data_IF_305644592813
#
_entry.id   IF_305644592813
#
_cell.length_a   1.000
_cell.length_b   1.000
_cell.length_c   1.000
_cell.angle_alpha   90.00
_cell.angle_beta   90.00
_cell.angle_gamma   90.00
#
_symmetry.space_group_name_H-M   'P 1'
#
loop_
_entity.id
_entity.type
_entity.pdbx_description
1 polymer ?
#
# COMPACT_ATOMS: atom_id res chain seq x y z
N UNK A 1 -15.19 -6.38 19.21
CA UNK A 1 -14.87 -5.48 18.59
C UNK A 1 -14.05 -3.82 19.16
N UNK A 2 -12.84 -3.52 19.94
CA UNK A 2 -12.84 -2.74 20.70
C UNK A 2 -13.68 -1.28 19.92
N UNK A 3 -13.48 -0.95 21.08
CA UNK A 3 -13.80 0.56 20.57
C UNK A 3 -12.75 1.49 21.16
N UNK A 4 -12.26 2.09 20.03
CA UNK A 4 -11.35 3.26 20.13
C UNK A 4 -11.67 4.73 20.72
N UNK A 5 -10.95 4.96 21.65
CA UNK A 5 -10.90 6.78 21.89
C UNK A 5 -9.95 7.24 21.48
N UNK A 6 -10.59 8.74 21.31
CA UNK A 6 -9.74 9.48 20.75
C UNK A 6 -8.29 9.83 21.49
N UNK A 7 -8.12 9.66 22.54
CA UNK A 7 -6.93 9.82 23.62
C UNK A 7 -5.94 8.60 23.23
N UNK A 8 -6.47 7.41 22.58
CA UNK A 8 -5.50 6.22 22.29
C UNK A 8 -5.05 6.67 20.38
N UNK A 9 -5.37 7.82 20.02
CA UNK A 9 -4.64 8.10 18.76
C UNK A 9 -2.66 8.27 18.87
N UNK A 10 -2.11 7.19 18.45
CA UNK A 10 -0.44 7.54 18.64
C UNK A 10 -0.19 8.38 17.35
N UNK A 11 0.34 9.45 17.79
CA UNK A 11 1.02 10.52 16.81
C UNK A 11 2.36 10.86 16.99
N UNK A 12 3.28 10.87 15.82
CA UNK A 12 4.67 11.48 16.33
C UNK A 12 5.07 11.77 15.13
N UNK A 13 5.90 12.71 15.35
CA UNK A 13 6.80 12.72 14.43
C UNK A 13 8.28 11.92 14.67
N UNK A 14 8.84 11.11 13.41
CA UNK A 14 9.72 10.59 13.61
C UNK A 14 10.63 11.15 12.32
N UNK A 15 11.94 10.27 12.24
CA UNK A 15 12.58 10.70 11.44
C UNK A 15 12.64 10.03 10.15
N UNK A 16 12.53 10.29 9.09
CA UNK A 16 12.39 9.60 7.55
C UNK A 16 13.38 8.57 7.13
N UNK A 17 14.30 8.79 7.97
CA UNK A 17 15.56 8.01 7.54
C UNK A 17 14.98 6.20 7.85
N UNK A 18 13.98 6.45 9.45
CA UNK A 18 13.89 5.86 9.87
C UNK A 18 12.42 4.64 9.37
N UNK A 19 11.97 5.62 8.15
CA UNK A 19 10.84 5.42 7.82
C UNK A 19 11.06 4.19 6.76
N UNK A 20 10.42 2.84 6.67
CA UNK A 20 10.50 1.86 5.77
C UNK A 20 9.38 1.68 4.76
N UNK A 21 9.62 1.62 3.38
CA UNK A 21 8.60 1.39 2.71
C UNK A 21 8.42 0.03 2.54
N UNK A 22 7.43 -0.96 2.11
CA UNK A 22 7.28 -2.21 2.01
C UNK A 22 6.55 -2.19 0.01
N UNK A 23 6.12 -1.24 -0.44
CA UNK A 23 5.85 -0.75 -1.51
C UNK A 23 5.76 0.06 -2.67
N UNK A 24 6.76 -0.43 -3.63
CA UNK A 24 7.06 0.70 -4.67
C UNK A 24 5.80 2.07 -4.68
N UNK A 25 6.41 3.43 -5.26
CA UNK A 25 5.93 4.45 -5.55
C UNK A 25 5.59 4.71 -6.91
N UNK A 26 4.99 5.36 -7.79
CA UNK A 26 4.52 5.74 -8.82
C UNK A 26 5.23 7.29 -8.81
N UNK A 27 6.47 7.60 -9.70
CA UNK A 27 7.00 8.94 -9.61
C UNK A 27 6.17 10.13 -10.53
N UNK A 28 4.78 9.77 -11.01
CA UNK A 28 3.55 10.70 -11.32
C UNK A 28 3.06 10.86 -10.49
N UNK A 29 2.67 10.14 -9.54
CA UNK A 29 1.80 10.42 -8.26
C UNK A 29 2.31 10.94 -6.94
N UNK A 30 3.89 10.83 -7.12
CA UNK A 30 4.96 11.64 -6.63
C UNK A 30 4.94 12.72 -6.84
N UNK A 31 5.23 13.61 -8.28
CA UNK A 31 5.17 14.64 -8.54
C UNK A 31 4.20 15.50 -7.94
N UNK A 32 2.37 14.71 -8.51
CA UNK A 32 1.40 15.46 -8.01
C UNK A 32 1.29 15.98 -7.15
N UNK A 33 1.68 14.93 -5.41
CA UNK A 33 1.89 14.97 -4.36
C UNK A 33 2.95 16.08 -3.73
N UNK A 34 3.83 16.33 -4.17
CA UNK A 34 4.45 17.42 -4.41
C UNK A 34 4.32 18.89 -5.11
N UNK A 35 3.63 19.08 -5.61
CA UNK A 35 2.85 20.12 -6.13
C UNK A 35 1.86 20.71 -5.24
N UNK A 36 0.83 19.59 -4.75
CA UNK A 36 -0.20 19.65 -3.51
C UNK A 36 0.12 20.05 -2.66
N UNK A 37 1.29 19.49 -2.51
CA UNK A 37 1.78 19.99 -0.91
C UNK A 37 2.43 21.30 -0.57
N UNK A 38 3.13 21.97 -1.50
CA UNK A 38 3.75 22.75 -2.00
C UNK A 38 2.77 24.25 -1.94
N UNK A 39 1.84 24.05 -2.36
CA UNK A 39 0.59 24.52 -3.15
C UNK A 39 -0.31 25.13 -1.66
N UNK A 40 -0.53 23.88 -0.93
CA UNK A 40 -1.59 23.58 0.18
C UNK A 40 -0.61 24.28 1.45
N UNK A 41 0.73 23.89 1.70
CA UNK A 41 1.57 24.37 2.66
C UNK A 41 1.30 23.49 3.90
N UNK A 42 0.78 22.24 3.45
CA UNK A 42 0.57 21.24 5.20
C UNK A 42 0.14 20.17 4.65
N UNK A 43 0.33 18.96 5.58
CA UNK A 43 0.05 17.54 5.41
C UNK A 43 -1.10 17.14 6.00
N UNK A 44 -2.35 17.05 5.23
CA UNK A 44 -3.40 16.84 5.68
C UNK A 44 -3.70 15.63 6.39
N UNK A 45 -2.79 14.57 5.87
CA UNK A 45 -3.64 13.01 6.72
C UNK A 45 -2.01 12.47 6.69
N UNK A 46 -1.37 12.26 8.17
CA UNK A 46 -0.25 11.75 7.96
C UNK A 46 -0.33 10.39 7.77
N UNK A 47 1.03 9.75 7.26
CA UNK A 47 1.47 8.28 6.93
C UNK A 47 1.36 7.73 7.89
N UNK A 48 0.72 6.37 7.98
CA UNK A 48 0.53 5.10 8.87
C UNK A 48 1.68 4.35 8.88
N UNK A 49 2.29 4.09 10.30
CA UNK A 49 2.99 3.16 10.49
C UNK A 49 3.03 2.05 10.89
N UNK A 50 3.79 1.29 11.35
CA UNK A 50 3.63 0.34 12.34
C UNK A 50 5.14 0.19 12.81
N UNK A 51 5.70 0.14 14.24
CA UNK A 51 6.76 0.31 14.75
C UNK A 51 7.14 -1.04 14.98
N UNK A 52 8.80 -1.21 14.66
CA UNK A 52 9.56 -2.86 14.70
C UNK A 52 11.26 -2.37 14.99
N UNK A 53 11.17 -3.02 16.01
CA UNK A 53 12.57 -2.39 16.13
C UNK A 53 13.59 -1.12 16.08
N UNK A 54 12.68 -0.13 16.78
CA UNK A 54 13.10 1.56 16.52
C UNK A 54 13.10 1.97 15.18
N UNK A 55 12.95 1.35 13.76
CA UNK A 55 12.52 1.47 12.46
C UNK A 55 10.84 1.86 12.47
N UNK A 56 10.12 2.35 11.57
CA UNK A 56 8.81 1.97 11.12
C UNK A 56 8.10 2.01 9.63
N UNK A 57 7.92 0.73 9.77
CA UNK A 57 7.01 0.15 8.54
C UNK A 57 6.11 0.52 8.24
N UNK A 58 6.21 1.69 6.87
CA UNK A 58 5.06 1.74 6.69
C UNK A 58 4.21 1.37 5.72
N UNK A 59 2.58 1.42 6.58
CA UNK A 59 1.75 0.67 6.16
C UNK A 59 0.54 0.79 5.24
N UNK A 60 0.37 2.63 5.07
CA UNK A 60 -0.26 3.59 4.02
C UNK A 60 0.62 5.00 3.94
N UNK A 61 0.48 5.19 2.88
CA UNK A 61 0.91 6.74 2.50
C UNK A 61 2.59 6.60 1.87
N UNK A 62 2.78 5.89 1.04
CA UNK A 62 3.92 5.74 0.69
C UNK A 62 4.37 6.88 -0.91
N UNK A 63 3.47 7.55 -1.23
CA UNK A 63 3.31 8.51 -1.98
C UNK A 63 3.78 9.90 -0.92
N UNK A 64 2.92 9.59 -0.33
CA UNK A 64 3.36 10.94 0.65
C UNK A 64 5.16 11.12 1.16
N UNK A 65 4.93 10.19 1.47
CA UNK A 65 6.88 9.57 2.29
C UNK A 65 7.44 10.19 1.41
N UNK A 66 7.35 8.88 -0.26
CA UNK A 66 8.47 10.19 -1.27
C UNK A 66 8.41 11.14 -1.46
N UNK A 67 7.22 12.24 -1.75
CA UNK A 67 6.84 13.09 -2.13
C UNK A 67 8.21 13.81 -1.08
N UNK A 68 7.57 14.18 0.55
CA UNK A 68 8.68 14.43 1.82
C UNK A 68 9.57 14.66 1.00
N UNK A 69 10.65 13.64 1.62
CA UNK A 69 11.87 12.87 0.93
C UNK A 69 11.99 13.55 -0.26
N UNK A 70 11.78 13.57 -0.80
CA UNK A 70 11.85 14.70 -2.48
C UNK A 70 11.79 16.08 -2.49
N UNK A 71 10.99 16.60 -1.30
CA UNK A 71 11.03 18.17 -0.81
C UNK A 71 12.05 18.07 0.47
N UNK A 72 12.86 17.42 0.40
CA UNK A 72 13.77 17.61 1.35
C UNK A 72 14.04 17.49 2.83
N UNK A 73 12.27 17.19 3.68
CA UNK A 73 11.98 16.50 4.79
C UNK A 73 13.16 15.76 5.46
N UNK A 74 13.72 15.69 6.74
CA UNK A 74 14.21 14.88 7.80
C UNK A 74 13.28 13.81 8.45
N UNK A 75 12.43 14.83 8.58
CA UNK A 75 11.17 14.27 9.47
C UNK A 75 9.75 14.71 8.84
N UNK A 76 9.13 13.47 9.33
CA UNK A 76 7.71 13.09 9.30
C UNK A 76 6.86 13.33 10.57
N UNK A 77 5.49 13.64 10.17
CA UNK A 77 4.52 13.11 11.74
C UNK A 77 4.14 11.50 10.72
N UNK A 78 4.00 11.07 11.64
CA UNK A 78 2.89 9.78 11.29
C UNK A 78 1.77 9.03 12.45
N UNK A 79 0.59 8.66 12.21
CA UNK A 79 0.17 7.67 12.94
C UNK A 79 0.64 6.27 12.94
N UNK A 80 1.11 6.06 14.13
CA UNK A 80 1.82 4.61 14.34
C UNK A 80 0.77 3.94 15.17
N UNK A 81 0.30 2.30 14.21
CA UNK A 81 -0.82 1.75 15.04
C UNK A 81 -0.19 0.46 14.98
N UNK A 82 -0.21 -0.59 16.24
CA UNK A 82 -0.24 -1.96 16.16
C UNK A 82 -0.51 -3.09 15.17
N UNK A 83 0.55 -3.61 14.35
CA UNK A 83 0.32 -4.43 13.57
C UNK A 83 0.50 -5.75 14.00
N UNK A 84 1.01 -6.19 15.22
CA UNK A 84 0.45 -7.63 15.99
C UNK A 84 -0.46 -7.82 16.07
N UNK A 85 -1.48 -6.71 16.58
CA UNK A 85 -2.90 -6.87 17.55
C UNK A 85 -3.44 -7.29 16.05
N UNK A 86 -4.64 -7.66 16.64
CA UNK A 86 -6.26 -7.81 15.95
C UNK A 86 -6.78 -6.69 15.29
N UNK A 87 -6.36 -5.78 15.00
CA UNK A 87 -6.83 -3.84 15.13
C UNK A 87 -6.45 -4.09 13.47
N UNK A 88 -5.37 -4.21 12.85
CA UNK A 88 -4.83 -3.77 11.11
C UNK A 88 -5.19 -5.31 10.55
N UNK A 89 -6.06 -5.51 9.43
CA UNK A 89 -6.15 -6.60 8.77
C UNK A 89 -5.55 -5.99 7.51
N UNK A 90 -4.48 -7.13 6.90
CA UNK A 90 -3.63 -7.79 5.97
C UNK A 90 -4.50 -8.10 4.67
N UNK A 91 -5.44 -7.51 3.26
CA UNK A 91 -5.55 -7.76 2.60
C UNK A 91 -4.66 -7.76 1.44
N UNK A 92 -5.44 -8.29 -0.40
CA UNK A 92 -4.83 -7.73 -1.02
C UNK A 92 -5.87 -7.07 -1.63
N UNK A 93 -5.01 -6.25 -2.87
CA UNK A 93 -5.76 -6.18 -4.31
C UNK A 93 -5.00 -6.50 -5.25
N UNK A 94 -6.28 -7.06 -6.35
CA UNK A 94 -6.15 -7.98 -7.29
C UNK A 94 -5.93 -6.92 -8.67
N UNK A 95 -5.22 -7.31 -9.54
CA UNK A 95 -5.31 -6.46 -10.90
C UNK A 95 -6.09 -6.33 -11.93
N UNK A 96 -7.35 -6.16 -12.59
CA UNK A 96 -8.13 -6.48 -13.17
C UNK A 96 -7.13 -5.41 -14.90
N UNK A 97 -6.90 -5.94 -15.85
CA UNK A 97 -5.94 -5.52 -16.85
C UNK A 97 -6.86 -5.17 -18.04
N UNK A 98 -7.18 -4.40 -18.35
CA UNK A 98 -8.17 -3.99 -19.51
C UNK A 98 -6.99 -3.39 -20.56
N UNK A 99 -7.49 -3.20 -21.84
CA UNK A 99 -6.90 -3.41 -22.95
C UNK A 99 -5.55 -3.21 -23.92
N UNK A 100 -4.76 -4.58 -23.05
CA UNK A 100 -3.90 -5.15 -23.74
C UNK A 100 -4.41 -6.54 -23.91
N UNK A 101 -4.23 -7.11 -25.53
CA UNK A 101 -4.49 -8.33 -26.10
C UNK A 101 -4.19 -9.29 -25.58
N UNK A 102 -4.86 -10.41 -25.24
CA UNK A 102 -4.33 -11.88 -23.93
C UNK A 102 -3.19 -12.29 -24.64
N UNK A 103 -3.12 -12.37 -26.48
CA UNK A 103 -1.74 -13.02 -26.39
C UNK A 103 -0.51 -12.30 -26.26
N UNK A 104 -0.97 -10.50 -26.63
CA UNK A 104 0.20 -9.96 -26.16
C UNK A 104 0.60 -10.09 -24.41
N UNK A 105 -0.15 -10.39 -24.19
CA UNK A 105 0.20 -10.17 -22.36
C UNK A 105 1.00 -11.61 -22.12
N UNK A 106 0.52 -12.51 -22.38
CA UNK A 106 1.52 -13.86 -22.60
C UNK A 106 2.67 -13.88 -22.87
N UNK A 107 2.82 -13.17 -24.25
CA UNK A 107 4.04 -12.89 -24.91
C UNK A 107 5.13 -12.44 -24.12
N UNK A 108 4.65 -11.28 -24.06
CA UNK A 108 5.36 -10.40 -23.02
C UNK A 108 5.71 -10.90 -21.83
N UNK A 109 5.10 -12.04 -20.58
CA UNK A 109 4.91 -12.71 -19.90
C UNK A 109 5.95 -13.87 -20.08
N UNK A 110 6.15 -14.32 -21.11
CA UNK A 110 7.02 -15.10 -21.73
C UNK A 110 8.92 -15.01 -22.04
N UNK A 111 8.43 -13.15 -22.06
CA UNK A 111 9.99 -12.59 -21.77
C UNK A 111 10.49 -12.25 -20.56
N UNK A 112 9.63 -12.26 -19.94
CA UNK A 112 10.37 -12.02 -18.27
C UNK A 112 11.15 -13.28 -17.57
N UNK A 113 12.56 -13.19 -17.51
CA UNK A 113 13.61 -14.19 -16.84
C UNK A 113 13.23 -14.31 -15.49
N UNK A 114 13.38 -15.98 -15.39
CA UNK A 114 13.01 -16.84 -14.21
C UNK A 114 11.85 -16.96 -13.98
N UNK A 115 10.52 -16.51 -14.79
CA UNK A 115 9.37 -16.06 -14.40
C UNK A 115 8.56 -17.65 -14.82
N UNK A 116 8.27 -18.48 -14.18
CA UNK A 116 7.63 -19.73 -14.42
C UNK A 116 6.21 -19.59 -14.76
N UNK A 117 5.69 -19.89 -15.33
CA UNK A 117 4.29 -19.71 -15.79
C UNK A 117 3.78 -21.43 -16.34
N UNK A 118 3.38 -21.66 -15.19
CA UNK A 118 2.51 -23.05 -15.50
C UNK A 118 0.54 -23.17 -15.46
N UNK A 119 0.31 -23.62 -17.07
CA UNK A 119 -1.38 -24.03 -16.68
C UNK A 119 -1.79 -24.35 -15.97
N UNK A 120 -2.97 -24.23 -15.06
CA UNK A 120 -3.61 -25.03 -13.84
C UNK A 120 -5.07 -24.87 -14.30
N UNK A 121 -5.71 -26.02 -13.61
CA UNK A 121 -7.04 -25.89 -13.60
C UNK A 121 -7.87 -25.25 -12.88
N UNK A 122 -8.81 -24.54 -13.15
CA UNK A 122 -9.92 -23.39 -12.66
C UNK A 122 -10.02 -23.73 -11.28
N UNK A 123 -10.09 -24.73 -10.65
CA UNK A 123 -10.79 -25.23 -9.28
C UNK A 123 -9.39 -25.12 -8.53
N UNK A 124 -8.02 -25.21 -8.97
CA UNK A 124 -7.12 -24.71 -7.76
C UNK A 124 -6.68 -23.94 -7.30
N UNK A 125 -7.08 -22.32 -8.49
CA UNK A 125 -6.57 -20.62 -8.26
C UNK A 125 -6.83 -20.63 -6.37
N UNK A 126 -7.84 -20.72 -6.67
CA UNK A 126 -7.85 -20.59 -4.47
C UNK A 126 -7.50 -21.04 -3.83
N UNK A 127 -6.82 -22.42 -3.84
CA UNK A 127 -6.53 -23.42 -2.89
C UNK A 127 -4.88 -22.96 -2.97
N UNK A 128 -4.66 -22.77 -4.24
CA UNK A 128 -3.02 -22.23 -4.39
C UNK A 128 -2.39 -20.55 -3.67
N UNK A 129 -3.53 -20.12 -3.69
CA UNK A 129 -3.52 -18.74 -3.43
C UNK A 129 -3.95 -18.59 -2.08
N UNK A 130 -4.79 -19.31 -1.22
CA UNK A 130 -5.01 -19.57 0.21
C UNK A 130 -3.41 -20.44 0.75
N UNK A 131 -2.83 -21.37 0.09
CA UNK A 131 -1.65 -22.34 0.58
C UNK A 131 -1.03 -21.25 0.57
N UNK A 132 -0.36 -20.01 -0.30
CA UNK A 132 1.02 -19.28 -0.75
C UNK A 132 1.93 -20.07 -1.41
N UNK A 133 1.33 -21.21 -2.28
CA UNK A 133 2.06 -21.52 -3.28
C UNK A 133 2.36 -21.18 -4.19
N UNK A 134 2.10 -20.01 -4.66
CA UNK A 134 2.26 -19.10 -5.62
C UNK A 134 2.77 -17.80 -5.57
N UNK A 135 2.87 -17.07 -6.60
CA UNK A 135 3.59 -15.74 -6.62
C UNK A 135 2.44 -14.75 -7.17
N UNK A 136 1.72 -15.64 -7.57
CA UNK A 136 -0.01 -14.93 -8.71
C UNK A 136 -0.05 -15.91 -9.52
N UNK A 137 -1.63 -15.97 -9.85
CA UNK A 137 -2.19 -16.78 -10.39
C UNK A 137 -2.63 -15.89 -11.18
N UNK A 138 -2.66 -15.72 -12.70
CA UNK A 138 -3.36 -15.10 -14.02
C UNK A 138 -4.51 -15.72 -14.47
N UNK A 139 -5.80 -14.99 -14.91
CA UNK A 139 -6.96 -15.40 -15.14
C UNK A 139 -7.39 -14.98 -16.03
N UNK A 140 -7.17 -15.59 -17.65
CA UNK A 140 -7.23 -15.02 -18.97
C UNK A 140 -9.01 -14.72 -18.36
N UNK A 141 -9.04 -13.84 -19.58
CA UNK A 141 -11.06 -13.61 -20.43
C UNK A 141 -11.40 -14.65 -21.02
N UNK A 142 -10.81 -15.62 -21.41
CA UNK A 142 -11.14 -16.78 -21.59
C UNK A 142 -11.66 -18.16 -20.63
N UNK A 143 -11.11 -17.87 -19.56
CA UNK A 143 -11.13 -18.67 -18.43
C UNK A 143 -10.03 -19.37 -18.14
N UNK A 144 -8.84 -19.51 -19.10
CA UNK A 144 -7.57 -20.14 -19.38
C UNK A 144 -6.63 -19.73 -17.41
N UNK A 145 -6.45 -20.60 -16.78
CA UNK A 145 -5.58 -20.39 -15.67
C UNK A 145 -4.20 -20.08 -16.23
N UNK A 146 -3.53 -19.27 -15.21
CA UNK A 146 -1.77 -19.60 -15.30
C UNK A 146 -1.45 -19.52 -13.76
N UNK A 147 -0.36 -20.71 -13.13
CA UNK A 147 -0.08 -20.11 -11.78
C UNK A 147 1.22 -19.76 -11.87
N UNK A 148 2.23 -18.52 -11.34
CA UNK A 148 3.17 -17.85 -11.09
C UNK A 148 3.92 -18.26 -10.33
N UNK A 149 5.37 -18.91 -10.69
CA UNK A 149 5.97 -19.20 -9.65
C UNK A 149 7.30 -19.15 -9.28
N UNK A 150 8.03 -18.73 -8.52
CA UNK A 150 9.51 -18.36 -8.10
C UNK A 150 9.95 -19.13 -7.45
N UNK A 151 11.21 -19.70 -7.30
CA UNK A 151 12.06 -20.15 -6.68
C UNK A 151 13.26 -19.11 -6.02
N UNK A 152 13.26 -19.06 -4.45
CA UNK A 152 14.15 -18.41 -3.78
C UNK A 152 13.46 -17.52 -2.77
N UNK A 153 14.23 -16.65 -2.13
CA UNK A 153 14.03 -16.10 -1.12
C UNK A 153 12.73 -15.09 -1.41
N UNK A 154 12.00 -14.34 -0.01
CA UNK A 154 11.23 -13.35 -0.01
C UNK A 154 11.48 -12.31 -0.93
N UNK A 155 12.82 -11.83 -1.38
CA UNK A 155 13.35 -10.73 -1.92
C UNK A 155 13.31 -11.41 -3.19
N UNK A 156 13.28 -12.36 -3.89
CA UNK A 156 13.56 -12.75 -4.87
C UNK A 156 11.95 -12.74 -5.81
N UNK A 157 11.35 -13.62 -4.98
CA UNK A 157 10.18 -13.63 -5.24
C UNK A 157 9.23 -11.76 -5.34
N UNK A 158 9.88 -11.20 -4.40
CA UNK A 158 9.42 -9.90 -4.93
C UNK A 158 10.03 -9.13 -5.93
N UNK A 159 11.26 -9.50 -5.97
CA UNK A 159 11.91 -8.43 -7.65
C UNK A 159 10.98 -9.50 -8.63
N UNK A 160 10.80 -10.46 -8.48
CA UNK A 160 9.72 -10.92 -9.47
C UNK A 160 8.38 -10.67 -9.95
N UNK A 161 8.21 -10.34 -8.75
CA UNK A 161 6.23 -9.92 -8.58
C UNK A 161 6.84 -8.63 -9.12
N UNK A 162 7.89 -7.32 -8.84
CA UNK A 162 7.10 -6.59 -9.52
C UNK A 162 8.07 -6.53 -11.28
N UNK A 163 8.74 -7.51 -11.96
CA UNK A 163 9.09 -8.06 -13.07
C UNK A 163 7.74 -7.86 -13.52
N UNK A 164 7.14 -8.98 -13.13
CA UNK A 164 5.57 -9.43 -13.28
C UNK A 164 4.64 -8.26 -13.62
N UNK A 165 4.41 -7.18 -12.64
CA UNK A 165 3.74 -5.90 -13.00
C UNK A 165 4.02 -5.49 -13.89
N UNK A 166 5.24 -5.22 -13.62
CA UNK A 166 5.73 -4.45 -15.13
C UNK A 166 5.39 -4.30 -16.23
N UNK A 167 5.54 -5.81 -16.74
CA UNK A 167 4.52 -6.03 -18.12
C UNK A 167 3.40 -5.40 -18.37
N UNK A 168 2.37 -5.22 -17.86
CA UNK A 168 1.62 -4.49 -18.08
C UNK A 168 1.38 -2.85 -17.59
N UNK A 169 2.06 -2.51 -16.21
CA UNK A 169 1.87 -1.38 -16.09
C UNK A 169 2.17 -0.31 -16.97
N UNK A 170 1.85 0.78 -16.83
CA UNK A 170 1.83 1.60 -18.51
C UNK A 170 1.31 1.26 -19.37
N UNK A 171 0.95 0.05 -20.19
CA UNK A 171 0.93 -0.49 -21.53
C UNK A 171 -0.89 -0.57 -20.99
N UNK A 172 -1.23 -0.69 -20.26
CA UNK A 172 -2.49 -1.48 -20.04
C UNK A 172 -3.29 -0.46 -19.32
N UNK A 173 -4.68 -0.31 -19.08
CA UNK A 173 -5.51 -0.04 -17.95
C UNK A 173 -5.39 -1.01 -16.88
N UNK A 174 -4.72 -0.47 -15.63
CA UNK A 174 -5.11 -1.38 -14.59
C UNK A 174 -6.10 -1.09 -13.48
N UNK A 175 -7.66 -1.67 -13.08
CA UNK A 175 -8.12 -1.63 -11.71
C UNK A 175 -8.07 -2.27 -10.86
N UNK A 176 -8.30 -1.97 -9.49
CA UNK A 176 -8.08 -2.77 -8.42
C UNK A 176 -9.40 -3.23 -8.06
N UNK A 177 -9.54 -4.69 -7.18
CA UNK A 177 -10.66 -5.77 -7.41
C UNK A 177 -10.35 -6.02 -5.97
N UNK A 178 -11.12 -6.93 -5.08
CA UNK A 178 -11.06 -7.82 -3.87
C UNK A 178 -11.73 -8.79 -4.06
N UNK A 179 -11.74 -9.10 -5.47
CA UNK A 179 -12.06 -10.89 -5.66
C UNK A 179 -11.97 -11.35 -7.74
N UNK A 180 -11.63 -12.08 -7.85
CA UNK A 180 -10.87 -12.41 -8.85
C UNK A 180 -12.20 -13.03 -9.94
N UNK A 181 -13.56 -13.52 -9.46
CA UNK A 181 -14.75 -13.63 -10.86
C UNK A 181 -14.66 -12.98 -11.89
N UNK A 182 -14.34 -13.89 -12.92
CA UNK A 182 -14.85 -13.24 -14.56
C UNK A 182 -16.08 -12.88 -14.42
N UNK A 183 -17.54 -13.56 -14.20
CA UNK A 183 -18.24 -12.97 -14.86
C UNK A 183 -18.60 -11.53 -14.46
N UNK A 184 -18.71 -11.16 -13.06
CA UNK A 184 -19.22 -9.55 -12.76
C UNK A 184 -17.68 -8.57 -13.16
N UNK A 185 -16.23 -9.04 -13.94
CA UNK A 185 -15.27 -8.27 -13.64
C UNK A 185 -15.67 -7.86 -15.15
N UNK A 186 -15.77 -9.23 -15.65
CA UNK A 186 -16.18 -8.98 -17.65
C UNK A 186 -17.41 -8.01 -17.51
N UNK A 187 -18.93 -8.15 -17.15
CA UNK A 187 -19.02 -6.81 -17.34
C UNK A 187 -19.17 -5.93 -16.86
N UNK A 188 -18.14 -5.22 -15.94
CA UNK A 188 -18.25 -4.28 -15.53
C UNK A 188 -16.82 -3.76 -16.32
N UNK A 189 -16.37 -4.83 -16.84
CA UNK A 189 -14.73 -4.07 -17.75
C UNK A 189 -14.82 -4.97 -19.47
N UNK A 190 -15.40 -4.16 -20.22
CA UNK A 190 -15.57 -5.16 -21.11
C UNK A 190 -14.80 -5.76 -22.37
N UNK A 191 -13.86 -4.63 -21.78
CA UNK A 191 -12.00 -4.81 -22.83
C UNK A 191 -11.17 -5.56 -21.41
N UNK A 192 -12.03 -6.25 -20.41
CA UNK A 192 -11.07 -7.19 -19.92
C UNK A 192 -10.18 -7.77 -20.38
N UNK A 193 -8.63 -8.26 -20.56
CA UNK A 193 -7.87 -9.24 -20.67
C UNK A 193 -7.15 -10.14 -19.94
N UNK A 194 -7.11 -9.86 -18.97
CA UNK A 194 -6.82 -11.13 -17.39
C UNK A 194 -6.90 -10.11 -16.38
N UNK A 195 -7.15 -11.13 -15.16
CA UNK A 195 -6.90 -10.71 -13.57
C UNK A 195 -5.67 -11.32 -12.90
N UNK A 196 -4.75 -10.48 -12.58
CA UNK A 196 -4.04 -11.07 -11.97
C UNK A 196 -4.50 -10.90 -10.10
N UNK A 197 -4.11 -12.02 -9.78
CA UNK A 197 -5.06 -12.34 -8.73
C UNK A 197 -3.34 -13.14 -7.76
N UNK A 198 -3.54 -12.10 -6.20
CA UNK A 198 -1.84 -12.15 -5.74
C UNK A 198 -2.71 -13.18 -4.25
N UNK A 199 -1.55 -13.96 -3.95
CA UNK A 199 -2.13 -14.37 -2.17
C UNK A 199 -2.19 -13.20 -0.94
N UNK A 200 -2.77 -13.54 -0.03
CA UNK A 200 -2.48 -12.73 1.49
C UNK A 200 -1.00 -12.64 1.98
N UNK A 201 -0.75 -11.59 1.78
CA UNK A 201 0.46 -11.31 2.95
C UNK A 201 0.68 -11.52 4.27
N UNK A 202 1.45 -11.81 5.15
CA UNK A 202 1.18 -12.05 6.33
C UNK A 202 2.14 -10.49 6.60
N UNK A 203 1.37 -10.03 7.87
CA UNK A 203 2.21 -8.95 8.65
C UNK A 203 3.71 -9.42 8.60
N UNK A 204 4.30 -10.31 9.31
CA UNK A 204 5.87 -10.62 9.06
C UNK A 204 6.01 -10.79 8.03
N UNK A 205 5.71 -10.72 6.62
CA UNK A 205 6.68 -11.11 5.39
C UNK A 205 6.30 -9.42 4.81
N UNK A 206 5.23 -8.70 5.42
CA UNK A 206 5.37 -7.05 4.85
C UNK A 206 6.47 -6.51 5.63
N UNK A 207 6.66 -6.53 6.87
CA UNK A 207 7.74 -6.41 7.86
C UNK A 207 9.24 -6.68 7.57
N UNK A 208 9.36 -8.06 7.21
CA UNK A 208 10.32 -8.73 6.41
C UNK A 208 10.98 -7.92 4.99
N UNK A 209 10.15 -7.87 4.06
CA UNK A 209 10.57 -6.80 2.77
C UNK A 209 11.25 -5.32 3.24
N UNK A 210 10.06 -5.03 4.18
CA UNK A 210 10.96 -3.65 4.24
C UNK A 210 12.02 -3.40 4.93
N UNK A 211 12.56 -4.55 5.97
CA UNK A 211 13.74 -4.53 6.39
C UNK A 211 14.81 -4.65 5.18
N UNK A 212 14.60 -5.67 4.77
CA UNK A 212 15.53 -6.12 3.71
C UNK A 212 15.38 -4.99 2.38
N UNK A 213 14.80 -4.12 2.34
CA UNK A 213 14.48 -3.16 1.34
C UNK A 213 13.67 -3.69 -0.11
N UNK A 214 13.74 -4.68 0.41
CA UNK A 214 12.60 -5.40 -0.76
C UNK A 214 11.50 -4.11 -1.35
N UNK A 215 10.67 -4.27 -2.17
CA UNK A 215 9.08 -4.05 -2.33
C UNK A 215 8.30 -4.62 -3.31
N UNK A 216 7.38 -4.34 -2.44
CA UNK A 216 6.00 -5.32 -2.83
C UNK A 216 5.24 -4.34 -4.16
N UNK A 217 5.23 -4.75 -5.60
CA UNK A 217 4.52 -3.93 -6.43
C UNK A 217 3.43 -2.96 -6.05
N UNK A 218 3.28 -1.99 -6.30
CA UNK A 218 2.53 -0.86 -5.91
C UNK A 218 1.21 -1.27 -6.17
N UNK A 219 -0.09 -0.95 -4.90
CA UNK A 219 -1.38 -1.77 -4.95
C UNK A 219 -1.08 -2.57 -5.34
N UNK A 220 -0.32 -4.02 -4.47
CA UNK A 220 -1.01 -4.83 -3.89
C UNK A 220 -1.58 -4.96 -3.20
N UNK A 221 -0.80 -4.67 -1.49
CA UNK A 221 -0.80 -4.87 -0.32
C UNK A 221 -2.66 -3.48 0.11
N UNK A 222 -3.32 -4.68 0.55
CA UNK A 222 -4.34 -3.78 1.09
C UNK A 222 -4.27 -3.06 2.81
N UNK A 223 -3.72 -2.65 3.54
CA UNK A 223 -4.09 -2.37 4.92
C UNK A 223 -5.23 -1.98 5.47
N UNK A 224 -6.66 -3.07 5.93
CA UNK A 224 -7.79 -2.18 6.49
C UNK A 224 -7.42 -1.81 8.25
N UNK A 225 -7.32 -0.52 8.35
CA UNK A 225 -6.80 0.10 9.47
C UNK A 225 -7.93 1.49 10.13
N UNK A 226 -8.26 0.97 11.05
CA UNK A 226 -9.35 1.36 11.54
C UNK A 226 -9.14 2.71 12.72
N UNK A 227 -9.54 3.79 12.60
CA UNK A 227 -9.08 5.14 13.65
C UNK A 227 -8.16 6.07 12.87
N UNK A 228 -8.40 5.67 11.39
CA UNK A 228 -7.31 6.62 10.60
C UNK A 228 -7.39 8.05 11.26
N UNK A 229 -5.95 8.81 11.51
CA UNK A 229 -6.45 10.21 11.79
C UNK A 229 -6.57 11.03 10.40
N UNK A 230 -7.53 11.69 10.05
CA UNK A 230 -7.88 12.36 8.94
C UNK A 230 -8.09 13.29 9.17
N UNK A 231 -7.98 14.86 8.57
CA UNK A 231 -7.92 16.18 8.18
C UNK A 231 -7.13 16.86 9.43
N UNK A 232 -5.68 16.26 9.84
CA UNK A 232 -4.75 17.08 10.73
C UNK A 232 -4.44 18.09 10.30
N UNK A 233 -4.49 18.41 9.23
CA UNK A 233 -3.39 19.39 8.75
C UNK A 233 -2.52 20.13 9.55
N UNK A 234 -1.32 19.68 9.19
CA UNK A 234 -0.22 19.54 9.84
C UNK A 234 0.54 21.07 8.97
N UNK A 235 1.19 22.43 9.37
CA UNK A 235 1.88 22.58 8.23
C UNK A 235 3.09 22.28 8.23
N UNK A 236 3.83 22.52 7.05
CA UNK A 236 5.09 21.58 6.64
C UNK A 236 6.06 22.19 7.08
N UNK A 237 5.96 23.69 7.72
CA UNK A 237 7.12 24.24 8.42
C UNK A 237 7.38 23.86 9.61
N UNK A 238 6.32 22.75 10.52
CA UNK A 238 6.57 22.02 11.24
C UNK A 238 7.31 20.83 11.11
N UNK A 239 7.50 20.04 9.89
CA UNK A 239 8.31 19.27 9.42
C UNK A 239 9.91 19.72 8.83
N UNK A 240 9.99 20.88 8.87
CA UNK A 240 11.48 21.37 8.67
C UNK A 240 12.71 21.10 9.74
N UNK A 241 13.67 21.48 9.70
CA UNK A 241 14.63 20.84 10.11
C UNK A 241 14.71 21.30 11.70
N UNK A 242 14.62 22.50 11.96
CA UNK A 242 13.93 23.12 12.86
C UNK A 242 12.85 23.39 13.80
N UNK A 243 12.16 23.03 14.68
CA UNK A 243 12.89 22.93 16.20
C UNK A 243 13.16 21.20 16.04
N UNK A 244 14.02 20.44 17.19
CA UNK A 244 14.09 19.01 17.51
C UNK A 244 13.06 18.32 17.10
N UNK A 245 13.18 17.08 17.21
CA UNK A 245 11.80 16.02 17.06
C UNK A 245 11.64 15.89 18.54
N UNK A 246 12.21 16.17 19.43
CA UNK A 246 11.58 16.01 20.77
C UNK A 246 10.38 17.43 20.92
N UNK A 247 10.87 18.80 20.63
CA UNK A 247 10.28 19.58 20.90
C UNK A 247 9.08 19.88 19.93
N UNK A 248 9.41 19.13 18.08
CA UNK A 248 7.59 18.68 17.41
C UNK A 248 7.06 17.78 18.22
N UNK A 249 7.44 16.69 18.83
CA UNK A 249 6.41 16.01 19.80
C UNK A 249 6.35 16.07 20.94
N UNK A 250 6.49 17.33 21.40
CA UNK A 250 5.83 18.31 22.36
C UNK A 250 4.71 19.33 22.33
N UNK A 251 5.31 19.72 21.01
CA UNK A 251 4.02 20.59 20.37
C UNK A 251 3.09 19.95 19.88
N UNK A 252 3.64 18.74 19.29
CA UNK A 252 2.37 17.91 18.59
C UNK A 252 0.99 17.42 19.96
N UNK A 253 1.75 16.78 20.62
CA UNK A 253 1.01 16.45 22.23
C UNK A 253 -0.03 17.63 22.41
N UNK A 254 0.96 19.19 22.66
CA UNK A 254 -0.34 20.27 23.03
C UNK A 254 -1.14 20.35 22.13
N UNK A 255 -1.02 19.86 20.60
CA UNK A 255 -2.27 20.47 20.02
C UNK A 255 -2.87 19.36 19.91
N UNK A 256 -2.73 18.21 19.98
CA UNK A 256 -3.54 17.03 20.17
C UNK A 256 -4.64 17.22 21.04
N UNK A 257 -3.77 17.41 22.18
CA UNK A 257 -4.84 17.49 23.48
C UNK A 257 -5.57 19.25 23.43
N UNK A 258 -5.36 20.33 22.94
CA UNK A 258 -5.95 21.43 22.86
C UNK A 258 -6.84 20.81 21.94
N UNK A 259 -7.24 20.33 20.78
CA UNK A 259 -8.34 19.81 19.81
C UNK A 259 -9.20 18.64 20.85
N UNK A 260 -8.83 18.00 21.15
CA UNK A 260 -9.50 16.69 21.99
C UNK A 260 -10.31 18.04 23.26
N UNK A 261 -10.00 18.70 24.03
CA UNK A 261 -10.34 19.62 24.84
C UNK A 261 -11.36 20.99 23.91
N UNK A 262 -11.42 20.93 23.13
CA UNK A 262 -11.87 21.89 21.97
C UNK A 262 -13.20 21.31 21.64
N UNK A 263 -13.65 19.66 21.40
CA UNK A 263 -14.13 18.85 21.08
C UNK A 263 -13.88 19.20 19.40
N UNK A 264 -12.82 19.01 18.72
CA UNK A 264 -12.11 19.39 17.59
C UNK A 264 -11.93 17.17 17.25
N UNK A 265 -11.62 16.48 17.79
CA UNK A 265 -11.69 15.21 17.38
C UNK A 265 -13.06 14.60 17.29
N UNK A 266 -13.27 13.31 16.26
CA UNK A 266 -14.35 12.95 16.77
C UNK A 266 -14.38 11.54 15.80
N UNK A 267 -14.48 10.24 16.43
CA UNK A 267 -14.27 9.09 15.99
C UNK A 267 -15.57 8.77 15.42
N UNK A 268 -15.44 8.17 13.95
CA UNK A 268 -16.69 7.96 13.18
C UNK A 268 -16.54 6.60 13.15
N UNK A 269 -17.11 5.60 13.94
CA UNK A 269 -17.00 3.85 14.09
C UNK A 269 -17.67 3.64 12.99
N UNK A 270 -18.41 4.27 12.10
CA UNK A 270 -19.05 3.77 10.62
C UNK A 270 -18.50 3.89 9.60
N UNK A 271 -18.48 3.36 8.57
CA UNK A 271 -17.73 3.55 7.16
C UNK A 271 -17.95 4.87 6.57
N UNK A 272 -17.04 5.66 6.08
CA UNK A 272 -17.13 7.09 5.33
C UNK A 272 -16.51 7.06 4.48
N UNK A 273 -17.64 7.68 3.22
CA UNK A 273 -16.45 7.75 2.31
C UNK A 273 -15.73 9.37 2.27
N UNK A 274 -14.50 9.28 1.85
CA UNK A 274 -13.58 10.09 1.79
C UNK A 274 -13.55 10.27 0.04
N UNK A 275 -13.57 11.89 -0.03
CA UNK A 275 -13.14 12.71 -1.33
C UNK A 275 -12.03 13.00 -1.18
N UNK A 276 -10.83 12.13 -1.60
CA UNK A 276 -9.49 12.74 -2.04
C UNK A 276 -9.14 13.78 -2.76
N UNK A 277 -8.72 14.40 -2.76
CA UNK A 277 -8.50 15.46 -4.26
C UNK A 277 -7.20 14.96 -5.06
#
# INVERSE_FOLDING_TARGET
MRTLEPSEIRLSFVSLKKVLPHEEDDPVRVKRIVSALSRDGFLRNPPIVAEYQSKYVLLDGATRVSALISMGFRDVLVQIVDYSGEMVDLNVWHHVIVGLPPDQLLANLADVDELTIQRIDATTVNQLLVARNVEACLIMRNGTQFAVLCEGDICDKMELLCRLVAVYRGKAEVHRTTHFDLPPLIKQYPYLSAVVAFPVFLPSDVIQIALNGSKIPMGVTRHLIPGRALGLNIPLEKMGDTPSLEEKNAWLDDLVRQRIRMNKVRLYPEPVFVFDE
#
